data_IF_417540939120
#
_entry.id   IF_417540939120
#
_cell.length_a   1.000
_cell.length_b   1.000
_cell.length_c   1.000
_cell.angle_alpha   90.00
_cell.angle_beta   90.00
_cell.angle_gamma   90.00
#
_symmetry.space_group_name_H-M   'P 1'
#
loop_
_entity.id
_entity.type
_entity.pdbx_description
1 polymer ?
2 non-polymer ?
3 water ?
#
# COMPACT_ATOMS: atom_id res chain seq x y z
N UNK A 2 20.56 -26.05 -3.08
CA UNK A 2 19.13 -25.92 -3.17
C UNK A 2 18.64 -25.09 -2.01
N UNK A 3 17.86 -24.07 -2.32
CA UNK A 3 17.22 -23.24 -1.32
C UNK A 3 15.77 -23.64 -1.16
N UNK A 4 15.40 -24.23 -0.04
CA UNK A 4 14.00 -24.61 0.13
C UNK A 4 13.09 -23.41 0.40
N UNK A 5 11.98 -23.34 -0.34
CA UNK A 5 10.96 -22.29 -0.19
C UNK A 5 9.84 -22.75 0.74
N UNK A 6 9.63 -21.99 1.82
CA UNK A 6 8.69 -22.37 2.87
C UNK A 6 7.53 -21.39 3.02
N UNK A 7 6.39 -21.80 3.61
CA UNK A 7 5.26 -20.90 3.80
C UNK A 7 5.68 -19.65 4.57
N UNK A 8 5.25 -18.49 4.08
CA UNK A 8 5.47 -17.25 4.80
C UNK A 8 4.61 -17.14 6.05
N UNK A 9 5.25 -16.83 7.18
CA UNK A 9 4.50 -16.52 8.38
C UNK A 9 5.19 -15.32 9.07
N UNK A 10 4.44 -14.53 9.83
CA UNK A 10 5.03 -13.45 10.62
C UNK A 10 6.25 -13.86 11.48
N UNK A 11 6.18 -14.96 12.21
CA UNK A 11 7.32 -15.32 13.09
C UNK A 11 8.56 -15.69 12.33
N UNK A 12 8.40 -16.40 11.21
CA UNK A 12 9.54 -16.86 10.44
C UNK A 12 10.18 -15.70 9.74
N UNK A 13 9.38 -14.64 9.51
CA UNK A 13 9.80 -13.45 8.73
C UNK A 13 10.30 -12.34 9.66
N UNK A 14 9.94 -12.44 10.95
CA UNK A 14 10.10 -11.33 11.89
C UNK A 14 11.50 -10.74 12.01
N UNK A 15 12.55 -11.55 11.90
CA UNK A 15 13.92 -11.02 11.94
C UNK A 15 14.29 -10.15 10.75
N UNK A 16 13.46 -10.22 9.68
CA UNK A 16 13.76 -9.58 8.40
C UNK A 16 12.82 -8.45 8.04
N UNK A 17 11.68 -8.40 8.68
CA UNK A 17 10.65 -7.39 8.41
C UNK A 17 9.31 -7.91 8.88
N UNK A 18 8.26 -7.41 8.27
CA UNK A 18 6.95 -7.70 8.74
C UNK A 18 6.10 -8.16 7.62
N UNK A 19 5.18 -9.09 7.95
CA UNK A 19 4.18 -9.60 7.04
C UNK A 19 2.91 -8.80 7.17
N UNK A 20 2.43 -8.31 6.02
CA UNK A 20 1.18 -7.52 5.98
C UNK A 20 0.04 -8.46 5.66
N UNK A 21 -0.88 -8.63 6.61
CA UNK A 21 -1.96 -9.56 6.38
C UNK A 21 -2.95 -9.37 7.52
N UNK A 22 -4.15 -9.95 7.40
CA UNK A 22 -5.16 -9.79 8.47
C UNK A 22 -5.37 -11.08 9.30
N UNK A 23 -5.16 -12.23 8.68
CA UNK A 23 -5.51 -13.50 9.36
C UNK A 23 -4.87 -13.54 10.75
N UNK A 24 -5.69 -13.73 11.80
CA UNK A 24 -5.22 -13.86 13.17
C UNK A 24 -4.52 -12.65 13.80
N UNK A 25 -4.69 -11.50 13.15
CA UNK A 25 -4.14 -10.26 13.63
C UNK A 25 -5.19 -9.50 14.39
N UNK A 26 -4.72 -8.80 15.42
CA UNK A 26 -5.52 -7.95 16.29
C UNK A 26 -6.10 -6.76 15.51
N UNK A 27 -7.38 -6.50 15.73
CA UNK A 27 -7.96 -5.33 15.07
C UNK A 27 -8.85 -4.56 16.00
N UNK A 28 -9.20 -3.37 15.58
CA UNK A 28 -10.11 -2.44 16.31
C UNK A 28 -11.43 -2.43 15.51
N UNK A 29 -12.57 -2.50 16.22
CA UNK A 29 -13.88 -2.33 15.63
C UNK A 29 -14.12 -0.83 15.56
N UNK A 30 -14.24 -0.31 14.35
CA UNK A 30 -14.45 1.12 14.09
C UNK A 30 -15.88 1.30 13.50
N UNK A 31 -16.49 2.46 13.77
CA UNK A 31 -17.84 2.81 13.22
C UNK A 31 -18.91 1.75 13.54
N UNK A 32 -18.97 1.38 14.82
CA UNK A 32 -19.76 0.23 15.29
C UNK A 32 -19.55 -1.00 14.42
N UNK A 33 -18.30 -1.42 14.29
CA UNK A 33 -17.93 -2.61 13.51
C UNK A 33 -18.09 -2.56 12.00
N UNK A 34 -18.49 -1.40 11.45
CA UNK A 34 -18.55 -1.24 9.99
C UNK A 34 -17.19 -1.38 9.34
N UNK A 35 -16.16 -1.04 10.10
CA UNK A 35 -14.80 -1.32 9.65
C UNK A 35 -14.00 -2.07 10.71
N UNK A 36 -13.23 -3.06 10.30
CA UNK A 36 -12.25 -3.69 11.16
C UNK A 36 -10.88 -3.20 10.77
N UNK A 37 -10.24 -2.46 11.70
CA UNK A 37 -8.92 -1.88 11.49
C UNK A 37 -7.79 -2.78 11.98
N UNK A 38 -7.12 -3.44 11.02
CA UNK A 38 -5.98 -4.32 11.36
C UNK A 38 -4.75 -3.45 11.44
N UNK A 39 -4.44 -2.97 12.65
CA UNK A 39 -3.54 -1.84 12.81
C UNK A 39 -2.08 -2.24 12.93
N UNK A 40 -1.19 -1.31 12.58
CA UNK A 40 0.24 -1.45 12.89
C UNK A 40 0.83 -2.74 12.32
N UNK A 41 0.50 -3.05 11.05
CA UNK A 41 1.02 -4.25 10.43
C UNK A 41 2.49 -4.09 10.02
N UNK A 42 2.87 -2.85 9.69
CA UNK A 42 4.26 -2.56 9.30
C UNK A 42 4.50 -1.07 9.55
N UNK A 43 5.76 -0.73 9.80
CA UNK A 43 6.21 0.62 10.00
C UNK A 43 7.16 0.99 8.87
N UNK A 44 6.89 2.14 8.25
CA UNK A 44 7.74 2.65 7.20
C UNK A 44 8.82 3.43 7.90
N UNK A 45 10.07 3.12 7.60
CA UNK A 45 11.18 3.82 8.23
C UNK A 45 12.05 4.23 7.08
N UNK A 46 11.90 5.49 6.67
CA UNK A 46 12.62 6.03 5.52
C UNK A 46 13.40 7.26 5.98
N UNK A 47 14.67 7.36 5.60
CA UNK A 47 15.50 8.53 6.02
C UNK A 47 14.90 9.93 5.77
N UNK A 48 14.48 10.19 4.54
CA UNK A 48 14.07 11.56 4.14
C UNK A 48 12.57 11.66 4.10
N UNK A 49 12.03 12.71 4.73
CA UNK A 49 10.58 12.94 4.71
C UNK A 49 10.07 12.83 3.28
N UNK A 50 10.58 13.69 2.39
CA UNK A 50 10.09 13.81 1.01
C UNK A 50 10.25 12.57 0.17
N UNK A 51 10.71 11.46 0.78
CA UNK A 51 10.95 10.29 -0.04
C UNK A 51 10.16 9.10 0.43
N UNK A 52 9.11 9.37 1.19
CA UNK A 52 8.18 8.32 1.53
C UNK A 52 7.13 8.22 0.46
N UNK A 53 7.42 7.39 -0.53
CA UNK A 53 6.73 7.42 -1.81
C UNK A 53 5.92 6.15 -2.07
N UNK A 54 4.73 6.32 -2.63
CA UNK A 54 3.91 5.19 -3.09
C UNK A 54 4.02 5.08 -4.61
N UNK A 55 4.28 3.86 -5.03
CA UNK A 55 4.47 3.53 -6.45
C UNK A 55 3.80 2.18 -6.72
N UNK A 56 3.86 1.78 -7.98
CA UNK A 56 3.40 0.47 -8.38
C UNK A 56 4.52 -0.15 -9.24
N UNK A 57 4.99 -1.34 -8.83
CA UNK A 57 5.94 -2.08 -9.66
C UNK A 57 5.20 -3.25 -10.30
N UNK A 58 5.19 -3.23 -11.64
CA UNK A 58 4.58 -4.28 -12.41
C UNK A 58 5.69 -5.21 -12.83
N UNK A 59 5.61 -6.44 -12.37
CA UNK A 59 6.73 -7.41 -12.47
C UNK A 59 6.37 -8.62 -13.26
N UNK A 60 7.27 -9.05 -14.16
CA UNK A 60 7.03 -10.24 -14.98
C UNK A 60 7.28 -11.48 -14.14
N UNK A 61 6.60 -12.60 -14.47
CA UNK A 61 6.79 -13.85 -13.70
C UNK A 61 8.13 -14.44 -14.04
N UNK A 62 8.80 -15.04 -13.06
CA UNK A 62 10.10 -15.66 -13.35
C UNK A 62 9.87 -16.97 -14.14
N UNK A 63 10.84 -17.37 -14.98
CA UNK A 63 10.88 -18.75 -15.53
C UNK A 63 11.37 -19.74 -14.48
N UNK A 64 10.79 -20.93 -14.42
CA UNK A 64 11.32 -21.93 -13.47
C UNK A 64 11.86 -23.26 -14.06
N UNK A 65 12.89 -23.87 -13.47
CA UNK A 65 13.36 -23.57 -12.10
C UNK A 65 14.02 -22.22 -12.00
N UNK A 66 13.96 -21.66 -10.80
CA UNK A 66 14.54 -20.36 -10.53
C UNK A 66 15.81 -20.50 -9.70
N UNK A 67 16.85 -19.87 -10.21
CA UNK A 67 18.19 -19.87 -9.60
C UNK A 67 18.56 -18.42 -9.22
N UNK A 68 19.17 -18.23 -8.06
CA UNK A 68 19.55 -16.90 -7.62
C UNK A 68 21.04 -16.83 -7.30
N UNK A 69 21.66 -15.65 -7.40
CA UNK A 69 23.08 -15.52 -7.12
C UNK A 69 23.41 -14.12 -6.63
N UNK A 70 22.40 -13.34 -6.22
CA UNK A 70 22.74 -12.07 -5.58
C UNK A 70 21.52 -11.60 -4.84
N UNK A 71 21.76 -10.65 -3.95
CA UNK A 71 20.70 -10.02 -3.17
C UNK A 71 21.04 -8.52 -3.15
N UNK A 72 20.03 -7.70 -2.84
CA UNK A 72 20.13 -6.24 -2.78
C UNK A 72 19.67 -5.78 -1.41
N UNK A 73 20.10 -4.59 -0.98
CA UNK A 73 19.76 -4.10 0.38
C UNK A 73 19.61 -2.62 0.22
N UNK A 74 18.74 -2.02 1.03
CA UNK A 74 18.49 -0.60 0.94
C UNK A 74 18.75 -0.02 2.32
N UNK A 75 19.94 0.53 2.57
CA UNK A 75 20.25 1.02 3.90
C UNK A 75 19.38 2.15 4.40
N UNK A 76 18.80 2.93 3.48
CA UNK A 76 18.15 4.21 3.79
C UNK A 76 16.62 4.08 4.02
N UNK A 77 16.07 2.88 3.78
CA UNK A 77 14.62 2.80 3.91
C UNK A 77 14.09 1.38 3.91
N UNK A 78 12.94 1.20 4.57
CA UNK A 78 12.14 0.02 4.38
C UNK A 78 11.58 -0.03 2.95
N UNK A 79 11.06 -1.18 2.56
CA UNK A 79 10.55 -1.34 1.22
C UNK A 79 9.39 -2.34 1.36
N UNK A 80 8.18 -1.87 1.09
CA UNK A 80 6.99 -2.71 1.20
C UNK A 80 6.43 -3.01 -0.16
N UNK A 81 6.00 -4.25 -0.32
CA UNK A 81 5.39 -4.71 -1.54
C UNK A 81 4.09 -5.45 -1.17
N UNK A 82 2.99 -5.07 -1.80
CA UNK A 82 1.67 -5.67 -1.57
C UNK A 82 1.02 -5.95 -2.96
N UNK A 83 0.85 -7.21 -3.29
CA UNK A 83 0.24 -7.54 -4.60
C UNK A 83 -1.16 -6.97 -4.67
N UNK A 85 -3.85 -7.87 -6.70
CA UNK A 85 -4.99 -8.75 -7.04
C UNK A 85 -4.93 -10.16 -6.41
N UNK A 86 -4.44 -10.26 -5.19
CA UNK A 86 -4.43 -11.54 -4.49
C UNK A 86 -3.36 -12.53 -4.89
N UNK A 87 -2.33 -12.06 -5.64
CA UNK A 87 -1.31 -12.96 -6.17
C UNK A 87 -0.40 -13.53 -5.09
N UNK A 88 -0.10 -14.82 -5.21
CA UNK A 88 1.05 -15.41 -4.50
C UNK A 88 2.36 -14.89 -5.03
N UNK A 89 3.34 -14.66 -4.17
CA UNK A 89 4.69 -14.32 -4.66
C UNK A 89 5.72 -14.90 -3.76
N UNK A 90 7.00 -14.71 -4.09
CA UNK A 90 8.09 -15.44 -3.43
C UNK A 90 9.10 -14.36 -3.07
N UNK A 91 9.71 -14.52 -1.90
CA UNK A 91 10.70 -13.57 -1.31
C UNK A 91 11.87 -14.36 -0.82
N UNK A 92 13.05 -13.74 -0.93
CA UNK A 92 14.30 -14.32 -0.39
C UNK A 92 14.93 -13.27 0.48
N UNK A 93 15.41 -13.66 1.67
CA UNK A 93 15.93 -12.67 2.61
C UNK A 93 17.17 -13.13 3.34
N UNK A 94 18.00 -12.20 3.80
CA UNK A 94 19.14 -12.54 4.63
C UNK A 94 19.44 -11.34 5.47
N UNK A 95 19.97 -11.61 6.67
CA UNK A 95 20.54 -10.54 7.45
C UNK A 95 22.04 -10.48 7.12
N UNK A 96 22.80 -9.66 7.86
CA UNK A 96 24.22 -9.45 7.56
C UNK A 96 24.58 -8.00 7.34
N UNK A 97 25.58 -7.53 8.08
CA UNK A 97 25.99 -6.14 8.05
C UNK A 97 26.62 -5.66 6.74
N UNK A 98 27.85 -6.08 6.48
CA UNK A 98 28.57 -5.68 5.25
C UNK A 98 28.20 -6.47 4.01
N UNK A 99 27.82 -7.71 4.22
CA UNK A 99 27.59 -8.68 3.16
C UNK A 99 26.48 -9.63 3.63
N UNK A 100 25.76 -10.29 2.72
CA UNK A 100 24.74 -11.26 3.12
C UNK A 100 25.34 -12.33 4.04
N UNK A 101 24.75 -12.49 5.22
CA UNK A 101 25.11 -13.55 6.14
C UNK A 101 24.41 -14.84 5.72
N UNK A 102 25.14 -15.70 4.97
CA UNK A 102 24.54 -16.87 4.31
C UNK A 102 23.82 -17.87 5.23
N UNK A 103 24.12 -17.82 6.53
CA UNK A 103 23.47 -18.63 7.55
C UNK A 103 22.06 -18.14 7.90
N UNK A 104 21.72 -16.95 7.40
CA UNK A 104 20.43 -16.33 7.72
C UNK A 104 19.47 -16.39 6.53
N UNK A 105 19.98 -16.95 5.44
CA UNK A 105 19.30 -16.98 4.17
C UNK A 105 18.07 -17.89 4.20
N UNK A 106 16.94 -17.28 3.85
CA UNK A 106 15.71 -18.01 3.83
C UNK A 106 14.87 -17.56 2.63
N UNK A 107 13.96 -18.46 2.23
CA UNK A 107 13.03 -18.16 1.11
C UNK A 107 11.62 -18.50 1.49
N UNK A 108 10.67 -17.68 1.06
CA UNK A 108 9.26 -17.85 1.49
C UNK A 108 8.36 -17.64 0.30
N UNK A 109 7.23 -18.33 0.30
CA UNK A 109 6.14 -18.14 -0.66
C UNK A 109 4.92 -17.68 0.12
N UNK A 110 4.19 -16.73 -0.43
CA UNK A 110 3.07 -16.18 0.31
C UNK A 110 1.84 -17.02 0.03
N UNK A 111 0.75 -16.71 0.72
CA UNK A 111 -0.52 -17.44 0.49
C UNK A 111 -1.53 -16.65 -0.35
N UNK A 112 -1.10 -15.54 -0.92
CA UNK A 112 -1.96 -14.68 -1.73
C UNK A 112 -2.73 -13.60 -0.96
N UNK A 113 -2.65 -13.66 0.35
CA UNK A 113 -3.31 -12.66 1.20
C UNK A 113 -2.31 -11.78 1.98
N UNK A 114 -1.05 -11.81 1.55
CA UNK A 114 0.06 -11.23 2.31
C UNK A 114 0.86 -10.28 1.46
N UNK A 115 1.29 -9.17 2.07
CA UNK A 115 2.35 -8.31 1.52
C UNK A 115 3.52 -8.48 2.48
N UNK A 116 4.64 -7.83 2.18
CA UNK A 116 5.83 -7.83 3.03
C UNK A 116 6.39 -6.43 3.11
N UNK A 117 7.03 -6.13 4.26
CA UNK A 117 7.81 -4.89 4.46
C UNK A 117 9.18 -5.36 4.91
N UNK A 118 10.19 -5.16 4.06
CA UNK A 118 11.56 -5.51 4.43
C UNK A 118 12.11 -4.39 5.33
N UNK A 119 12.68 -4.74 6.48
CA UNK A 119 13.37 -3.73 7.28
C UNK A 119 14.54 -3.06 6.56
N UNK A 120 14.97 -1.89 7.06
CA UNK A 120 16.08 -1.17 6.46
C UNK A 120 17.24 -2.10 6.50
N UNK A 121 18.00 -2.15 5.40
CA UNK A 121 19.32 -2.79 5.40
C UNK A 121 19.29 -4.31 5.26
N UNK A 122 18.08 -4.86 5.18
CA UNK A 122 17.89 -6.30 5.09
C UNK A 122 18.07 -6.71 3.65
N UNK A 123 18.87 -7.76 3.45
CA UNK A 123 19.10 -8.33 2.13
C UNK A 123 17.87 -9.06 1.59
N UNK A 124 17.57 -8.82 0.33
CA UNK A 124 16.50 -9.58 -0.32
C UNK A 124 16.73 -9.63 -1.81
N UNK A 125 15.94 -10.46 -2.48
CA UNK A 125 16.13 -10.58 -3.92
C UNK A 125 15.38 -9.43 -4.64
N UNK A 126 15.91 -8.93 -5.75
CA UNK A 126 15.13 -8.05 -6.64
C UNK A 126 13.74 -8.59 -6.90
N UNK A 127 12.78 -7.68 -7.00
CA UNK A 127 11.40 -8.03 -7.24
C UNK A 127 11.19 -8.84 -8.50
N UNK A 128 10.47 -9.93 -8.32
CA UNK A 128 9.94 -10.71 -9.42
C UNK A 128 8.55 -11.19 -9.07
N UNK A 129 7.74 -11.43 -10.09
CA UNK A 129 6.44 -12.12 -9.89
C UNK A 129 6.49 -13.64 -9.98
N UNK A 130 5.39 -14.24 -9.53
CA UNK A 130 5.21 -15.68 -9.56
C UNK A 130 4.06 -16.07 -10.50
N UNK A 131 4.36 -16.86 -11.54
CA UNK A 131 3.35 -17.36 -12.49
C UNK A 131 2.75 -16.34 -13.45
N UNK A 132 2.30 -15.20 -12.93
CA UNK A 132 1.64 -14.24 -13.80
C UNK A 132 2.18 -12.86 -13.50
N UNK A 133 2.11 -11.96 -14.49
CA UNK A 133 2.48 -10.54 -14.28
C UNK A 133 1.64 -10.02 -13.12
N UNK A 134 2.29 -9.32 -12.20
CA UNK A 134 1.72 -8.94 -10.91
C UNK A 134 2.07 -7.47 -10.64
N UNK A 135 1.04 -6.70 -10.29
CA UNK A 135 1.29 -5.31 -9.84
C UNK A 135 1.44 -5.31 -8.37
N UNK A 136 2.53 -4.68 -7.88
CA UNK A 136 2.81 -4.64 -6.45
C UNK A 136 2.78 -3.21 -5.99
N UNK A 137 1.80 -2.89 -5.13
CA UNK A 137 1.74 -1.55 -4.53
C UNK A 137 3.02 -1.51 -3.66
N UNK A 138 3.77 -0.45 -3.84
CA UNK A 138 5.09 -0.30 -3.26
C UNK A 138 5.13 0.93 -2.41
N UNK A 139 5.77 0.81 -1.24
CA UNK A 139 6.00 1.99 -0.40
C UNK A 139 7.47 1.95 -0.04
N UNK A 140 8.23 2.88 -0.61
CA UNK A 140 9.70 2.88 -0.40
C UNK A 140 10.22 4.25 -0.80
N UNK A 141 11.54 4.40 -0.77
CA UNK A 141 12.21 5.65 -1.20
C UNK A 141 12.27 5.91 -2.69
N UNK A 142 12.00 4.88 -3.51
CA UNK A 142 12.09 4.99 -4.96
C UNK A 142 13.53 5.25 -5.44
N UNK A 143 13.70 5.43 -6.76
CA UNK A 143 15.03 5.58 -7.35
C UNK A 143 15.88 4.31 -7.34
N UNK A 144 17.07 4.40 -7.94
CA UNK A 144 18.01 3.27 -7.96
C UNK A 144 19.24 3.56 -7.08
N UNK A 145 19.10 4.62 -6.28
CA UNK A 145 20.07 5.25 -5.37
C UNK A 145 20.32 4.45 -4.06
N UNK A 146 21.56 4.46 -3.55
CA UNK A 146 21.89 3.78 -2.27
C UNK A 146 21.28 2.35 -2.12
N UNK A 147 21.42 1.55 -3.18
CA UNK A 147 21.12 0.11 -3.20
C UNK A 147 22.44 -0.63 -3.36
N UNK A 148 22.78 -1.44 -2.35
CA UNK A 148 23.95 -2.28 -2.39
C UNK A 148 23.51 -3.61 -2.93
N UNK A 149 24.24 -4.12 -3.92
CA UNK A 149 24.03 -5.48 -4.47
C UNK A 149 25.25 -6.33 -4.13
N UNK A 150 25.01 -7.52 -3.59
CA UNK A 150 26.09 -8.47 -3.28
C UNK A 150 25.75 -9.86 -3.76
N UNK A 151 26.71 -10.46 -4.46
CA UNK A 151 26.56 -11.84 -4.95
C UNK A 151 26.37 -12.85 -3.80
N UNK A 152 25.64 -13.92 -4.08
CA UNK A 152 25.58 -15.08 -3.16
C UNK A 152 25.89 -16.37 -3.95
N UNK A 153 26.31 -17.43 -3.26
CA UNK A 153 26.47 -18.72 -3.91
C UNK A 153 25.22 -19.06 -4.70
N UNK A 154 25.40 -19.47 -5.97
CA UNK A 154 24.29 -19.79 -6.84
C UNK A 154 23.46 -20.93 -6.31
N UNK A 155 22.13 -20.76 -6.28
CA UNK A 155 21.22 -21.81 -5.77
C UNK A 155 19.86 -21.75 -6.39
N UNK A 156 19.22 -22.92 -6.38
CA UNK A 156 17.99 -23.15 -7.05
C UNK A 156 16.89 -23.24 -6.01
N UNK A 157 15.82 -22.47 -6.21
CA UNK A 157 14.69 -22.49 -5.29
C UNK A 157 13.95 -23.80 -5.48
N UNK A 158 13.56 -24.41 -4.38
CA UNK A 158 12.93 -25.71 -4.42
C UNK A 158 11.63 -25.61 -3.64
N UNK A 159 10.52 -25.95 -4.30
CA UNK A 159 9.19 -25.75 -3.73
C UNK A 159 8.56 -27.05 -3.24
N UNK A 160 9.38 -27.91 -2.62
CA UNK A 160 8.98 -29.25 -2.18
C UNK A 160 7.83 -29.23 -1.18
N UNK B 2 -28.77 16.49 -4.08
CA UNK B 2 -28.13 15.37 -4.76
C UNK B 2 -26.68 15.63 -5.15
N UNK B 3 -25.80 14.77 -4.65
CA UNK B 3 -24.37 14.84 -4.97
C UNK B 3 -24.05 13.85 -6.10
N UNK B 4 -23.73 14.36 -7.28
CA UNK B 4 -23.43 13.49 -8.41
C UNK B 4 -22.04 12.83 -8.32
N UNK B 5 -21.98 11.50 -8.52
CA UNK B 5 -20.72 10.72 -8.49
C UNK B 5 -20.18 10.54 -9.92
N UNK B 6 -18.95 10.98 -10.13
CA UNK B 6 -18.30 10.97 -11.43
C UNK B 6 -17.10 10.02 -11.43
N UNK B 7 -16.64 9.59 -12.61
CA UNK B 7 -15.39 8.84 -12.74
C UNK B 7 -14.19 9.49 -12.02
N UNK B 8 -13.46 8.68 -11.26
CA UNK B 8 -12.21 9.15 -10.66
C UNK B 8 -11.12 9.38 -11.72
N UNK B 9 -10.54 10.58 -11.71
CA UNK B 9 -9.35 10.87 -12.51
C UNK B 9 -8.33 11.66 -11.70
N UNK B 10 -7.06 11.50 -12.05
CA UNK B 10 -6.01 12.32 -11.46
C UNK B 10 -6.28 13.85 -11.55
N UNK B 11 -6.65 14.36 -12.72
CA UNK B 11 -6.90 15.80 -12.85
C UNK B 11 -8.06 16.27 -11.99
N UNK B 12 -9.12 15.46 -11.90
CA UNK B 12 -10.29 15.89 -11.14
C UNK B 12 -10.06 15.79 -9.63
N UNK B 13 -9.17 14.88 -9.24
CA UNK B 13 -8.89 14.61 -7.82
C UNK B 13 -7.69 15.48 -7.29
N UNK B 14 -6.97 16.15 -8.20
CA UNK B 14 -5.66 16.74 -7.87
C UNK B 14 -5.68 17.78 -6.75
N UNK B 15 -6.76 18.57 -6.64
CA UNK B 15 -6.85 19.56 -5.54
C UNK B 15 -6.92 18.92 -4.16
N UNK B 16 -7.27 17.63 -4.13
CA UNK B 16 -7.67 16.87 -2.91
C UNK B 16 -6.66 15.78 -2.48
N UNK B 17 -5.95 15.26 -3.43
CA UNK B 17 -4.82 14.32 -3.17
C UNK B 17 -4.40 13.74 -4.50
N UNK B 18 -3.96 12.49 -4.48
CA UNK B 18 -3.46 11.82 -5.67
C UNK B 18 -4.10 10.49 -5.91
N UNK B 19 -4.26 10.15 -7.19
CA UNK B 19 -4.79 8.88 -7.65
C UNK B 19 -3.67 7.89 -7.87
N UNK B 20 -3.76 6.74 -7.20
CA UNK B 20 -2.74 5.70 -7.34
C UNK B 20 -3.23 4.73 -8.40
N UNK B 21 -2.50 4.65 -9.52
CA UNK B 21 -2.91 3.80 -10.65
C UNK B 21 -1.75 3.82 -11.61
N UNK B 22 -1.82 2.97 -12.64
CA UNK B 22 -0.73 2.83 -13.63
C UNK B 22 -1.11 3.38 -15.01
N UNK B 23 -2.38 3.34 -15.33
CA UNK B 23 -2.80 3.65 -16.70
C UNK B 23 -2.32 5.08 -17.09
N UNK B 24 -1.61 5.17 -18.20
CA UNK B 24 -1.06 6.45 -18.72
C UNK B 24 -0.08 7.20 -17.81
N UNK B 25 0.43 6.51 -16.79
CA UNK B 25 1.44 7.09 -15.93
C UNK B 25 2.82 6.70 -16.38
N UNK B 26 3.74 7.66 -16.23
CA UNK B 26 5.15 7.49 -16.59
C UNK B 26 5.76 6.39 -15.76
N UNK B 27 6.57 5.54 -16.40
CA UNK B 27 7.29 4.58 -15.60
C UNK B 27 8.75 4.44 -16.03
N UNK B 28 9.51 3.74 -15.22
CA UNK B 28 10.92 3.38 -15.51
C UNK B 28 10.97 1.89 -15.87
N UNK B 29 11.67 1.53 -16.95
CA UNK B 29 11.96 0.13 -17.29
C UNK B 29 13.14 -0.30 -16.41
N UNK B 30 12.91 -1.32 -15.57
CA UNK B 30 13.90 -1.80 -14.61
C UNK B 30 14.24 -3.26 -14.94
N UNK B 31 15.50 -3.66 -14.72
CA UNK B 31 15.95 -5.07 -14.89
C UNK B 31 15.68 -5.54 -16.32
N UNK B 32 16.16 -4.72 -17.25
CA UNK B 32 15.79 -4.77 -18.68
C UNK B 32 14.32 -5.10 -18.91
N UNK B 33 13.45 -4.16 -18.54
CA UNK B 33 11.99 -4.30 -18.69
C UNK B 33 11.24 -5.29 -17.82
N UNK B 34 11.96 -6.24 -17.19
CA UNK B 34 11.30 -7.20 -16.26
C UNK B 34 10.39 -6.53 -15.21
N UNK B 35 10.74 -5.33 -14.79
CA UNK B 35 9.86 -4.52 -13.93
C UNK B 35 9.61 -3.16 -14.58
N UNK B 36 8.36 -2.73 -14.53
CA UNK B 36 7.94 -1.37 -14.85
C UNK B 36 7.58 -0.65 -13.55
N UNK B 37 8.37 0.37 -13.22
CA UNK B 37 8.23 1.10 -11.99
C UNK B 37 7.41 2.35 -12.27
N UNK B 38 6.12 2.30 -11.89
CA UNK B 38 5.25 3.48 -11.96
C UNK B 38 5.51 4.36 -10.73
N UNK B 39 6.41 5.32 -10.87
CA UNK B 39 6.99 5.97 -9.69
C UNK B 39 6.20 7.19 -9.27
N UNK B 40 6.35 7.56 -7.99
CA UNK B 40 5.91 8.86 -7.48
C UNK B 40 4.39 9.05 -7.69
N UNK B 41 3.64 8.00 -7.48
CA UNK B 41 2.18 8.05 -7.63
C UNK B 41 1.54 8.86 -6.51
N UNK B 42 2.13 8.79 -5.30
CA UNK B 42 1.60 9.59 -4.18
C UNK B 42 2.77 9.76 -3.19
N UNK B 43 2.71 10.82 -2.38
CA UNK B 43 3.71 11.13 -1.35
C UNK B 43 3.00 11.09 0.01
N UNK B 44 3.51 10.23 0.89
CA UNK B 44 2.98 10.07 2.24
C UNK B 44 3.58 11.27 3.00
N UNK B 45 2.74 12.07 3.66
CA UNK B 45 3.25 13.22 4.41
C UNK B 45 2.73 13.08 5.83
N UNK B 46 3.56 12.47 6.67
CA UNK B 46 3.32 12.32 8.10
C UNK B 46 4.62 12.83 8.78
N UNK B 47 4.52 13.94 9.49
CA UNK B 47 5.72 14.58 10.06
C UNK B 47 6.27 13.93 11.32
N UNK B 48 5.44 13.38 12.21
CA UNK B 48 6.04 12.62 13.32
C UNK B 48 6.75 11.42 12.74
N UNK B 49 7.95 11.15 13.24
CA UNK B 49 8.86 10.22 12.59
C UNK B 49 8.54 8.70 12.75
N UNK B 50 7.85 8.29 13.82
CA UNK B 50 7.50 6.86 14.00
C UNK B 50 6.05 6.50 13.70
N UNK B 51 5.39 7.26 12.85
CA UNK B 51 3.96 7.15 12.76
C UNK B 51 3.50 6.87 11.36
N UNK B 52 4.42 6.48 10.47
CA UNK B 52 3.99 6.09 9.13
C UNK B 52 3.75 4.61 9.08
N UNK B 53 2.50 4.24 9.22
CA UNK B 53 2.07 2.87 9.53
C UNK B 53 1.26 2.30 8.38
N UNK B 54 1.49 1.01 8.09
CA UNK B 54 0.69 0.26 7.13
C UNK B 54 -0.26 -0.61 7.91
N UNK B 55 -1.51 -0.60 7.47
CA UNK B 55 -2.59 -1.33 8.17
C UNK B 55 -3.53 -1.79 7.07
N UNK B 56 -4.51 -2.61 7.43
CA UNK B 56 -5.55 -2.99 6.50
C UNK B 56 -6.87 -2.65 7.18
N UNK B 57 -7.73 -1.97 6.43
CA UNK B 57 -9.05 -1.65 6.97
C UNK B 57 -10.03 -2.43 6.16
N UNK B 58 -10.72 -3.35 6.84
CA UNK B 58 -11.72 -4.19 6.17
C UNK B 58 -13.13 -3.58 6.37
N UNK B 59 -13.68 -3.06 5.29
CA UNK B 59 -14.85 -2.16 5.36
C UNK B 59 -16.06 -2.86 4.80
N UNK B 60 -17.19 -2.71 5.50
CA UNK B 60 -18.47 -3.22 5.06
C UNK B 60 -19.01 -2.36 3.92
N UNK B 61 -19.79 -2.95 2.99
CA UNK B 61 -20.39 -2.10 1.94
C UNK B 61 -21.51 -1.24 2.51
N UNK B 62 -21.58 0.01 2.07
CA UNK B 62 -22.66 0.87 2.47
C UNK B 62 -23.96 0.41 1.79
N UNK B 63 -25.11 0.70 2.41
CA UNK B 63 -26.43 0.57 1.75
C UNK B 63 -26.83 1.76 0.85
N UNK B 64 -27.37 1.46 -0.34
CA UNK B 64 -27.95 2.55 -1.16
C UNK B 64 -29.47 2.53 -1.14
N UNK B 65 -30.10 3.71 -1.18
CA UNK B 65 -29.43 5.00 -1.42
C UNK B 65 -28.34 5.39 -0.38
N UNK B 66 -27.25 5.94 -0.90
CA UNK B 66 -26.15 6.41 -0.05
C UNK B 66 -26.40 7.88 0.25
N UNK B 67 -26.52 8.17 1.53
CA UNK B 67 -26.79 9.50 2.01
C UNK B 67 -25.67 9.91 3.00
N UNK B 68 -25.14 11.12 2.84
CA UNK B 68 -24.04 11.58 3.69
C UNK B 68 -24.36 12.88 4.38
N UNK B 69 -23.72 13.13 5.51
CA UNK B 69 -24.02 14.36 6.24
C UNK B 69 -22.81 14.83 7.03
N UNK B 70 -21.66 14.17 6.84
CA UNK B 70 -20.46 14.60 7.56
C UNK B 70 -19.22 14.22 6.81
N UNK B 71 -18.12 14.89 7.15
CA UNK B 71 -16.82 14.61 6.55
C UNK B 71 -15.83 14.69 7.71
N UNK B 72 -14.71 13.95 7.58
CA UNK B 72 -13.61 13.95 8.54
C UNK B 72 -12.33 14.43 7.85
N UNK B 73 -11.37 14.86 8.64
CA UNK B 73 -10.09 15.21 8.06
C UNK B 73 -9.00 14.99 9.08
N UNK B 74 -7.81 14.76 8.55
CA UNK B 74 -6.67 14.47 9.39
C UNK B 74 -5.64 15.54 9.18
N UNK B 75 -5.53 16.49 10.11
CA UNK B 75 -4.56 17.61 9.95
C UNK B 75 -3.07 17.19 9.99
N UNK B 76 -2.77 16.05 10.60
CA UNK B 76 -1.38 15.63 10.88
C UNK B 76 -0.81 14.60 9.87
N UNK B 77 -1.63 14.15 8.92
CA UNK B 77 -1.09 13.26 7.89
C UNK B 77 -1.99 12.94 6.71
N UNK B 78 -1.35 12.50 5.62
CA UNK B 78 -2.04 11.97 4.48
C UNK B 78 -2.65 10.63 4.86
N UNK B 79 -3.56 10.14 4.04
CA UNK B 79 -4.18 8.88 4.33
C UNK B 79 -4.42 8.23 3.01
N UNK B 80 -3.77 7.08 2.76
CA UNK B 80 -3.96 6.34 1.51
C UNK B 80 -4.71 5.07 1.73
N UNK B 81 -5.59 4.78 0.78
CA UNK B 81 -6.35 3.54 0.74
C UNK B 81 -6.27 2.89 -0.67
N UNK B 82 -5.89 1.63 -0.69
CA UNK B 82 -5.78 0.89 -1.98
C UNK B 82 -6.50 -0.44 -1.77
N UNK B 83 -7.57 -0.67 -2.55
CA UNK B 83 -8.30 -1.92 -2.40
C UNK B 83 -7.38 -3.07 -2.79
N UNK B 85 -8.29 -6.39 -3.85
CA UNK B 85 -8.68 -7.37 -4.91
C UNK B 85 -9.39 -6.68 -6.05
N UNK B 86 -8.95 -5.45 -6.37
CA UNK B 86 -9.38 -4.73 -7.55
C UNK B 86 -10.81 -4.21 -7.47
N UNK B 87 -11.27 -3.95 -6.24
CA UNK B 87 -12.65 -3.49 -6.02
C UNK B 87 -12.84 -2.05 -6.43
N UNK B 88 -14.03 -1.74 -6.98
CA UNK B 88 -14.45 -0.37 -7.17
C UNK B 88 -14.81 0.20 -5.79
N UNK B 89 -14.55 1.48 -5.58
CA UNK B 89 -15.05 2.11 -4.36
C UNK B 89 -15.32 3.56 -4.61
N UNK B 90 -15.92 4.23 -3.64
CA UNK B 90 -16.47 5.55 -3.86
C UNK B 90 -15.84 6.48 -2.81
N UNK B 91 -15.46 7.70 -3.23
CA UNK B 91 -14.85 8.67 -2.31
C UNK B 91 -15.58 10.01 -2.40
N UNK B 92 -15.51 10.79 -1.31
CA UNK B 92 -16.17 12.11 -1.23
C UNK B 92 -15.15 13.06 -0.61
N UNK B 93 -14.93 14.19 -1.27
CA UNK B 93 -13.88 15.10 -0.82
C UNK B 93 -14.34 16.55 -0.86
N UNK B 94 -13.68 17.37 -0.06
CA UNK B 94 -13.90 18.80 -0.06
C UNK B 94 -12.65 19.46 0.46
N UNK B 95 -12.41 20.67 0.01
CA UNK B 95 -11.40 21.50 0.65
C UNK B 95 -12.02 22.32 1.76
N UNK B 96 -11.26 23.26 2.33
CA UNK B 96 -11.79 24.11 3.39
C UNK B 96 -10.93 24.05 4.62
N UNK B 97 -10.54 25.21 5.14
CA UNK B 97 -9.66 25.32 6.29
C UNK B 97 -10.27 24.89 7.62
N UNK B 98 -11.21 25.66 8.14
CA UNK B 98 -11.85 25.33 9.40
C UNK B 98 -13.04 24.40 9.22
N UNK B 99 -13.70 24.51 8.08
CA UNK B 99 -14.89 23.71 7.83
C UNK B 99 -14.94 23.29 6.35
N UNK B 100 -15.65 22.21 6.00
CA UNK B 100 -15.84 21.88 4.59
C UNK B 100 -16.35 23.06 3.78
N UNK B 101 -15.60 23.40 2.74
CA UNK B 101 -16.00 24.46 1.83
C UNK B 101 -16.94 23.81 0.86
N UNK B 102 -18.23 24.02 1.08
CA UNK B 102 -19.22 23.27 0.35
C UNK B 102 -19.12 23.36 -1.17
N UNK B 103 -18.59 24.47 -1.68
CA UNK B 103 -18.41 24.69 -3.12
C UNK B 103 -17.36 23.75 -3.75
N UNK B 104 -16.59 23.06 -2.88
CA UNK B 104 -15.48 22.23 -3.34
C UNK B 104 -15.84 20.75 -3.31
N UNK B 105 -17.10 20.49 -2.92
CA UNK B 105 -17.57 19.13 -2.62
C UNK B 105 -17.73 18.28 -3.88
N UNK B 106 -16.99 17.18 -3.92
CA UNK B 106 -17.10 16.29 -5.04
C UNK B 106 -17.16 14.85 -4.57
N UNK B 107 -17.82 14.02 -5.38
CA UNK B 107 -17.86 12.55 -5.19
C UNK B 107 -17.27 11.84 -6.40
N UNK B 108 -16.52 10.77 -6.18
CA UNK B 108 -15.94 10.02 -7.31
C UNK B 108 -16.16 8.53 -7.11
N UNK B 109 -16.24 7.80 -8.22
CA UNK B 109 -16.22 6.34 -8.18
C UNK B 109 -14.99 5.88 -8.93
N UNK B 110 -14.31 4.86 -8.39
CA UNK B 110 -13.12 4.36 -9.05
C UNK B 110 -13.46 3.31 -10.13
N UNK B 111 -12.44 2.94 -10.89
CA UNK B 111 -12.62 1.94 -11.95
C UNK B 111 -12.12 0.54 -11.57
N UNK B 112 -11.76 0.35 -10.29
CA UNK B 112 -11.24 -0.91 -9.84
C UNK B 112 -9.71 -1.08 -9.91
N UNK B 113 -9.04 -0.18 -10.61
CA UNK B 113 -7.58 -0.23 -10.73
C UNK B 113 -6.90 0.93 -9.98
N UNK B 114 -7.66 1.59 -9.10
CA UNK B 114 -7.18 2.81 -8.47
C UNK B 114 -7.26 2.74 -6.95
N UNK B 115 -6.25 3.34 -6.33
CA UNK B 115 -6.33 3.75 -4.88
C UNK B 115 -6.32 5.27 -4.81
N UNK B 116 -6.40 5.83 -3.61
CA UNK B 116 -6.33 7.27 -3.39
C UNK B 116 -5.43 7.58 -2.24
N UNK B 117 -4.82 8.79 -2.28
CA UNK B 117 -4.07 9.38 -1.12
C UNK B 117 -4.65 10.74 -0.86
N UNK B 118 -5.40 10.86 0.22
CA UNK B 118 -5.91 12.17 0.60
C UNK B 118 -4.77 13.04 1.10
N UNK B 119 -4.63 14.25 0.57
CA UNK B 119 -3.64 15.17 1.19
C UNK B 119 -3.97 15.46 2.66
N UNK B 120 -2.97 15.90 3.44
CA UNK B 120 -3.23 16.25 4.84
C UNK B 120 -4.29 17.33 4.83
N UNK B 121 -5.21 17.23 5.77
CA UNK B 121 -6.22 18.31 6.11
C UNK B 121 -7.42 18.32 5.14
N UNK B 122 -7.39 17.42 4.17
CA UNK B 122 -8.49 17.34 3.20
C UNK B 122 -9.65 16.59 3.82
N UNK B 123 -10.82 17.24 3.79
CA UNK B 123 -12.08 16.64 4.17
C UNK B 123 -12.43 15.48 3.24
N UNK B 124 -12.83 14.37 3.83
CA UNK B 124 -13.34 13.26 3.05
C UNK B 124 -14.28 12.42 3.92
N UNK B 125 -14.98 11.48 3.29
CA UNK B 125 -15.96 10.71 4.04
C UNK B 125 -15.27 9.55 4.75
N UNK B 126 -15.68 9.20 5.98
CA UNK B 126 -15.23 7.97 6.63
C UNK B 126 -15.30 6.80 5.65
N UNK B 127 -14.31 5.92 5.75
CA UNK B 127 -14.18 4.79 4.87
C UNK B 127 -15.40 3.88 4.83
N UNK B 128 -15.87 3.56 3.61
CA UNK B 128 -16.92 2.54 3.41
C UNK B 128 -16.64 1.73 2.14
N UNK B 129 -17.14 0.50 2.05
CA UNK B 129 -16.94 -0.22 0.79
C UNK B 129 -18.12 -0.07 -0.13
N UNK B 130 -17.94 -0.54 -1.36
CA UNK B 130 -18.98 -0.46 -2.37
C UNK B 130 -19.36 -1.90 -2.79
N UNK B 131 -20.62 -2.25 -2.57
CA UNK B 131 -21.18 -3.54 -3.03
C UNK B 131 -20.72 -4.78 -2.28
N UNK B 132 -19.44 -4.84 -1.88
CA UNK B 132 -18.97 -6.04 -1.23
C UNK B 132 -17.92 -5.66 -0.21
N UNK B 133 -17.76 -6.51 0.80
CA UNK B 133 -16.78 -6.21 1.84
C UNK B 133 -15.42 -6.10 1.11
N UNK B 134 -14.65 -5.09 1.44
CA UNK B 134 -13.41 -4.78 0.71
C UNK B 134 -12.32 -4.54 1.74
N UNK B 135 -11.14 -5.10 1.50
CA UNK B 135 -9.97 -4.83 2.33
C UNK B 135 -9.18 -3.75 1.68
N UNK B 136 -8.89 -2.71 2.45
CA UNK B 136 -8.12 -1.55 1.92
C UNK B 136 -6.77 -1.45 2.56
N UNK B 137 -5.71 -1.64 1.79
CA UNK B 137 -4.36 -1.40 2.32
C UNK B 137 -4.30 0.07 2.60
N UNK B 138 -3.81 0.39 3.80
CA UNK B 138 -3.86 1.73 4.37
C UNK B 138 -2.48 2.21 4.80
N UNK B 139 -2.15 3.45 4.42
CA UNK B 139 -0.92 4.05 4.88
C UNK B 139 -1.35 5.38 5.49
N UNK B 140 -1.19 5.50 6.83
CA UNK B 140 -1.62 6.72 7.53
C UNK B 140 -0.98 6.69 8.90
N UNK B 141 -1.27 7.71 9.70
CA UNK B 141 -0.84 7.73 11.11
C UNK B 141 -1.50 6.70 12.07
N UNK B 142 -2.56 6.00 11.65
CA UNK B 142 -3.30 5.07 12.54
C UNK B 142 -4.00 5.79 13.69
N UNK B 143 -4.64 5.01 14.57
CA UNK B 143 -5.40 5.57 15.73
C UNK B 143 -6.65 6.35 15.32
N UNK B 144 -7.44 6.81 16.29
CA UNK B 144 -8.56 7.70 15.98
C UNK B 144 -8.37 9.14 16.56
N UNK B 145 -7.14 9.46 16.98
CA UNK B 145 -6.78 10.77 17.51
C UNK B 145 -6.54 11.81 16.39
N UNK B 146 -6.51 13.11 16.77
CA UNK B 146 -6.36 14.26 15.86
C UNK B 146 -7.10 14.16 14.49
N UNK B 147 -8.31 13.65 14.56
CA UNK B 147 -9.25 13.60 13.44
C UNK B 147 -10.39 14.58 13.73
N UNK B 148 -10.54 15.61 12.89
CA UNK B 148 -11.66 16.57 13.01
C UNK B 148 -12.87 16.09 12.21
N UNK B 149 -14.07 16.20 12.77
CA UNK B 149 -15.31 15.75 12.09
C UNK B 149 -16.29 16.92 11.97
N UNK B 150 -16.86 17.14 10.79
CA UNK B 150 -17.80 18.27 10.56
C UNK B 150 -19.00 17.84 9.71
N UNK B 151 -20.19 18.05 10.27
CA UNK B 151 -21.45 17.92 9.54
C UNK B 151 -21.41 18.69 8.21
N UNK B 152 -22.02 18.15 7.16
CA UNK B 152 -22.32 18.91 5.94
C UNK B 152 -23.85 18.76 5.64
N UNK B 153 -24.43 19.58 4.75
CA UNK B 153 -25.85 19.42 4.45
C UNK B 153 -26.07 18.03 3.90
N UNK B 154 -27.06 17.34 4.46
CA UNK B 154 -27.36 15.99 4.06
C UNK B 154 -27.62 15.89 2.55
N UNK B 155 -27.05 14.84 1.95
CA UNK B 155 -27.17 14.64 0.51
C UNK B 155 -26.98 13.22 0.07
N UNK B 156 -27.64 12.92 -1.04
CA UNK B 156 -27.77 11.58 -1.57
C UNK B 156 -26.87 11.45 -2.79
N UNK B 157 -26.05 10.40 -2.80
CA UNK B 157 -25.19 10.18 -3.96
C UNK B 157 -26.01 9.65 -5.13
N UNK B 158 -25.73 10.18 -6.30
CA UNK B 158 -26.42 9.76 -7.51
C UNK B 158 -25.41 9.25 -8.54
N UNK B 159 -25.65 8.05 -9.02
CA UNK B 159 -24.72 7.33 -9.87
C UNK B 159 -25.15 7.31 -11.34
N UNK B 160 -26.04 8.24 -11.71
CA UNK B 160 -26.55 8.34 -13.07
C UNK B 160 -25.45 8.43 -14.14
#
# INVERSE_FOLDING_TARGET
XKLQVLPLSQEAFSAYGDVIETQQRDFFHINNGLVERYHDLALVEILEQDRTLISINRAQPANLPLTIHELERHPLGTQAFIPXKGEVFVVVVALGDDKPDLSTLRAFITNGEQGVNYHRNVWHHPLFAWQRVTDFLTIDRGGSDNCDVESIPEQELCFAGSHHHHHHHH
XKLQVLPLSQEAFSAYGDVIETQQRDFFHINNGLVERYHDLALVEILEQDRTLISINRAQPANLPLTIHELERHPLGTQAFIPXKGEVFVVVVALGDDKPDLSTLRAFITNGEQGVNYHRNVWHHPLFAWQRVTDFLTIDRGGSDNCDVESIPEQELCFAGSHHHHHHHH
#
